data_IF_082801481683
#
_entry.id   IF_082801481683
#
_cell.length_a   1.000
_cell.length_b   1.000
_cell.length_c   1.000
_cell.angle_alpha   90.00
_cell.angle_beta   90.00
_cell.angle_gamma   90.00
#
_symmetry.space_group_name_H-M   'P 1'
#
loop_
_entity.id
_entity.type
_entity.pdbx_description
1 polymer ?
#
# COMPACT_ATOMS: atom_id res chain seq x y z
N UNK A 1 15.42 0.25 18.77
CA UNK A 1 15.50 -0.37 17.28
C UNK A 1 14.05 -1.16 17.20
N UNK A 2 13.51 -0.41 16.13
CA UNK A 2 12.62 -1.26 15.19
C UNK A 2 12.59 -2.40 14.10
N UNK A 3 12.16 -3.51 14.85
CA UNK A 3 12.08 -5.06 14.04
C UNK A 3 12.04 -4.11 12.31
N UNK A 4 13.30 -4.38 11.86
CA UNK A 4 12.88 -3.32 10.59
C UNK A 4 11.96 -4.23 9.62
N UNK A 5 10.85 -5.28 9.99
CA UNK A 5 9.78 -5.61 9.24
C UNK A 5 8.85 -4.95 9.42
N UNK A 6 8.61 -4.26 10.85
CA UNK A 6 7.28 -3.75 11.82
C UNK A 6 7.11 -2.12 11.24
N UNK A 7 6.29 -1.72 10.22
CA UNK A 7 5.91 -0.21 9.84
C UNK A 7 4.99 -0.07 10.98
N UNK A 8 5.62 1.18 11.96
CA UNK A 8 5.02 1.91 13.46
C UNK A 8 3.65 2.52 12.30
N UNK A 9 2.26 2.47 12.87
CA UNK A 9 1.49 2.82 12.46
C UNK A 9 1.80 4.77 12.38
N UNK A 10 1.26 5.38 11.63
CA UNK A 10 1.19 6.66 11.27
C UNK A 10 2.51 7.11 11.36
N UNK A 11 3.62 6.64 10.56
CA UNK A 11 5.18 6.77 10.72
C UNK A 11 5.11 6.60 8.95
N UNK A 12 5.94 7.40 8.40
CA UNK A 12 6.34 7.74 7.12
C UNK A 12 7.71 6.32 6.94
N UNK A 13 8.01 5.61 6.30
CA UNK A 13 8.56 4.49 6.06
C UNK A 13 9.43 4.16 4.96
N UNK A 14 10.30 4.33 4.53
CA UNK A 14 10.97 4.26 2.91
C UNK A 14 11.18 2.57 3.34
N UNK A 15 10.71 2.02 2.06
CA UNK A 15 10.16 0.52 1.56
C UNK A 15 10.88 0.33 0.12
N UNK A 16 11.23 -1.08 -0.09
CA UNK A 16 11.43 -1.70 -1.40
C UNK A 16 9.98 -2.23 -1.73
N UNK A 17 9.02 -1.94 -2.65
CA UNK A 17 7.40 -2.39 -2.57
C UNK A 17 8.02 -3.61 -3.58
N UNK A 18 7.20 -4.85 -4.14
CA UNK A 18 7.68 -5.78 -4.89
C UNK A 18 6.34 -6.69 -4.83
N UNK A 19 6.34 -7.23 -5.86
CA UNK A 19 5.33 -8.23 -6.68
C UNK A 19 5.18 -9.15 -5.40
N UNK A 20 3.86 -9.33 -4.70
CA UNK A 20 2.97 -9.82 -4.25
C UNK A 20 3.48 -11.55 -4.46
N UNK A 21 3.72 -12.12 -5.79
CA UNK A 21 3.65 -13.30 -6.13
C UNK A 21 5.16 -14.00 -7.02
N UNK A 22 5.95 -12.61 -6.61
CA UNK A 22 7.48 -12.62 -7.28
C UNK A 22 8.54 -11.56 -6.18
N UNK A 23 8.74 -11.50 -4.94
CA UNK A 23 9.67 -10.86 -4.13
C UNK A 23 10.40 -10.71 -5.16
N UNK A 24 11.13 -11.13 -6.08
CA UNK A 24 12.61 -10.40 -6.96
C UNK A 24 11.96 -9.28 -7.41
N UNK A 25 11.11 -9.10 -7.86
CA UNK A 25 11.09 -8.20 -8.82
C UNK A 25 10.00 -7.08 -8.00
N UNK A 26 11.14 -6.03 -7.93
CA UNK A 26 11.31 -4.59 -7.35
C UNK A 26 10.04 -3.89 -8.57
N UNK A 27 8.93 -3.18 -7.44
CA UNK A 27 7.81 -2.40 -8.35
C UNK A 27 8.27 -0.73 -8.59
N UNK A 28 9.04 -0.67 -6.86
CA UNK A 28 9.30 0.82 -6.45
C UNK A 28 10.15 0.50 -5.58
N UNK A 29 10.62 1.83 -5.17
CA UNK A 29 11.73 1.80 -3.28
C UNK A 29 10.69 3.51 -3.09
N UNK A 30 9.91 3.10 -2.33
CA UNK A 30 8.49 4.25 -1.87
C UNK A 30 8.39 4.64 -0.42
N UNK A 31 7.71 5.46 0.32
CA UNK A 31 7.47 5.23 1.52
C UNK A 31 5.79 4.70 1.14
N UNK A 32 5.97 4.41 2.67
CA UNK A 32 4.66 3.48 2.83
C UNK A 32 4.09 3.74 4.76
N UNK A 33 2.70 4.23 4.81
CA UNK A 33 2.38 4.71 6.18
C UNK A 33 1.24 3.81 6.13
N UNK A 34 1.45 3.35 7.15
CA UNK A 34 -0.16 2.09 7.44
C UNK A 34 -0.69 2.86 9.20
N UNK A 35 -1.84 2.55 8.76
CA UNK A 35 -2.96 3.28 9.75
C UNK A 35 -3.69 1.80 10.51
N UNK A 36 -3.80 1.79 11.63
CA UNK A 36 -4.91 0.83 12.34
C UNK A 36 -6.13 1.53 12.46
N UNK A 37 -7.18 0.95 12.06
CA UNK A 37 -8.92 0.91 12.56
C UNK A 37 -8.90 1.28 14.22
N UNK A 38 -9.53 2.06 14.61
CA UNK A 38 -10.43 3.22 14.09
C UNK A 38 -9.72 4.15 13.75
N UNK A 39 -8.37 4.72 13.99
CA UNK A 39 -7.56 5.41 13.44
C UNK A 39 -7.12 5.94 12.31
N UNK A 40 -7.96 5.27 11.43
CA UNK A 40 -7.61 5.53 9.45
C UNK A 40 -8.42 6.72 9.49
N UNK A 41 -8.84 6.62 8.12
CA UNK A 41 -9.72 7.55 7.49
C UNK A 41 -10.91 6.54 6.76
N UNK A 42 -10.60 5.50 6.84
CA UNK A 42 -12.44 4.50 6.72
C UNK A 42 -12.87 4.08 7.67
N UNK A 43 -11.88 4.12 9.13
CA UNK A 43 -12.14 3.43 10.28
C UNK A 43 -11.43 1.94 10.48
N UNK A 44 -11.28 1.45 9.27
CA UNK A 44 -10.65 -0.12 8.96
C UNK A 44 -8.85 -0.07 8.76
N UNK A 45 -8.17 -1.10 8.37
CA UNK A 45 -7.33 -0.72 8.89
C UNK A 45 -6.88 -0.45 6.96
N UNK A 46 -5.57 0.52 7.12
CA UNK A 46 -5.59 1.06 5.93
C UNK A 46 -3.77 1.36 5.40
N UNK A 47 -3.26 1.25 4.47
CA UNK A 47 -1.85 1.37 3.79
C UNK A 47 -2.27 2.09 2.41
N UNK A 48 -1.45 3.64 2.42
CA UNK A 48 -0.70 4.52 1.90
C UNK A 48 0.29 4.28 1.21
N UNK A 49 0.40 3.87 -0.01
CA UNK A 49 2.18 3.98 -0.82
C UNK A 49 2.23 5.60 -2.01
N UNK A 50 3.30 5.95 -0.98
CA UNK A 50 3.32 7.37 -1.85
C UNK A 50 4.72 6.42 -3.20
N UNK A 51 3.94 6.24 -4.14
CA UNK A 51 4.71 5.85 -5.36
C UNK A 51 5.36 7.15 -6.00
N UNK A 52 6.64 6.63 -6.61
CA UNK A 52 7.25 7.93 -7.42
C UNK A 52 5.78 7.89 -8.55
N UNK A 53 5.69 9.46 -9.16
CA UNK A 53 4.72 9.77 -9.98
C UNK A 53 4.42 8.92 -11.92
N UNK A 54 5.48 8.27 -11.99
CA UNK A 54 5.34 7.30 -13.50
C UNK A 54 4.46 6.12 -13.35
N UNK A 55 3.58 6.67 -14.51
CA UNK A 55 2.09 6.16 -15.17
C UNK A 55 2.37 4.27 -15.22
N UNK A 56 3.92 3.88 -15.74
CA UNK A 56 4.31 2.71 -15.34
C UNK A 56 4.10 1.96 -13.98
N UNK A 57 5.15 2.89 -13.00
CA UNK A 57 5.08 2.29 -11.66
C UNK A 57 3.83 2.26 -10.82
N UNK A 58 2.76 3.33 -11.24
CA UNK A 58 1.52 3.33 -10.57
C UNK A 58 0.68 1.92 -11.06
N UNK A 59 0.72 1.92 -12.47
CA UNK A 59 0.22 0.62 -13.15
C UNK A 59 0.40 -0.66 -12.64
N UNK A 60 2.04 -0.74 -12.77
CA UNK A 60 2.42 -2.27 -11.80
C UNK A 60 2.18 -2.38 -10.75
N UNK A 61 2.05 -1.60 -9.84
CA UNK A 61 1.73 -1.89 -8.47
C UNK A 61 0.00 -2.40 -7.85
N UNK A 62 -0.64 -1.48 -8.99
CA UNK A 62 -1.91 -1.50 -9.13
C UNK A 62 -2.25 -3.15 -9.88
N UNK A 63 -1.65 -3.52 -10.80
CA UNK A 63 -2.23 -5.03 -11.47
C UNK A 63 -1.26 -6.07 -10.14
N UNK A 64 -0.18 -5.66 -9.51
CA UNK A 64 -0.05 -6.36 -9.09
C UNK A 64 -0.58 -6.73 -7.46
N UNK A 65 -1.44 -5.22 -7.45
CA UNK A 65 -2.43 -5.49 -5.81
C UNK A 65 -3.85 -6.78 -6.49
N UNK A 66 -3.93 -6.35 -7.55
CA UNK A 66 -5.16 -7.12 -8.04
C UNK A 66 -5.33 -8.74 -8.10
N UNK A 67 -3.72 -9.21 -8.28
CA UNK A 67 -3.71 -10.56 -8.04
C UNK A 67 -4.54 -10.96 -6.57
N UNK A 68 -4.07 -9.77 -5.88
CA UNK A 68 -4.11 -10.85 -4.49
C UNK A 68 -5.87 -11.05 -4.10
N UNK A 69 -5.81 -12.43 -3.67
CA UNK A 69 -7.39 -12.90 -3.46
C UNK A 69 -7.76 -11.56 -2.66
N UNK A 70 -9.05 -11.62 -3.06
CA UNK A 70 -9.82 -10.84 -2.34
C UNK A 70 -9.64 -9.10 -2.49
N UNK A 71 -8.74 -8.43 -3.22
CA UNK A 71 -8.68 -7.33 -3.41
C UNK A 71 -9.40 -6.79 -4.44
N UNK A 72 -9.71 -5.61 -4.78
CA UNK A 72 -10.70 -4.93 -5.59
C UNK A 72 -10.32 -3.58 -6.17
N UNK A 73 -10.87 -3.14 -6.86
CA UNK A 73 -10.75 -1.51 -7.38
C UNK A 73 -11.84 -1.26 -6.79
N UNK A 74 -11.17 0.01 -5.90
CA UNK A 74 -12.81 0.81 -5.06
C UNK A 74 -14.11 1.28 -6.14
N UNK A 75 -14.48 1.35 -6.14
CA UNK A 75 -16.05 2.79 -7.00
C UNK A 75 -15.78 4.15 -6.40
N UNK A 76 -15.96 4.71 -7.00
CA UNK A 76 -15.89 5.78 -6.73
C UNK A 76 -16.86 6.48 -5.09
N UNK A 77 -15.99 6.98 -4.44
CA UNK A 77 -16.73 7.46 -3.34
C UNK A 77 -16.75 6.20 -1.84
N UNK A 78 -16.09 4.85 -2.55
CA UNK A 78 -15.97 3.81 -1.58
C UNK A 78 -15.35 3.82 -0.38
N UNK A 79 -14.68 4.95 0.01
CA UNK A 79 -13.38 5.01 1.06
C UNK A 79 -14.24 5.93 2.04
N UNK A 80 -15.34 7.03 1.71
CA UNK A 80 -15.73 7.99 2.02
C UNK A 80 -17.18 7.20 2.50
N UNK A 81 -17.28 6.62 2.46
CA UNK A 81 -18.89 5.70 2.75
C UNK A 81 -18.71 4.65 4.02
N UNK A 82 -17.68 4.40 3.77
CA UNK A 82 -16.78 3.04 4.85
C UNK A 82 -16.89 3.80 6.12
#
# INVERSE_FOLDING_TARGET
MTDGNRVAPRMATLKKIVDPLDPSRVLDVALLICFKGPKSYTGEDMAEFHLHGGTAIVQAVLDSLSKIPGCKMARAGEFSER
#
